data_IF_682125581647
#
_entry.id   IF_682125581647
#
_cell.length_a   1.000
_cell.length_b   1.000
_cell.length_c   1.000
_cell.angle_alpha   90.00
_cell.angle_beta   90.00
_cell.angle_gamma   90.00
#
_symmetry.space_group_name_H-M   'P 1'
#
loop_
_entity.id
_entity.type
_entity.pdbx_description
1 polymer ?
#
# COMPACT_ATOMS: atom_id res chain seq x y z
N UNK A 1 18.95 53.39 25.53
CA UNK A 1 18.99 51.79 25.31
C UNK A 1 17.87 51.91 23.96
N UNK A 2 18.43 50.99 23.37
CA UNK A 2 18.45 50.79 22.09
C UNK A 2 17.69 49.19 21.83
N UNK A 3 16.23 49.22 21.92
CA UNK A 3 15.64 47.77 21.89
C UNK A 3 15.79 47.46 20.46
N UNK A 4 16.46 46.32 20.43
CA UNK A 4 16.75 45.65 19.27
C UNK A 4 15.30 45.40 19.06
N UNK A 5 14.93 45.15 17.25
CA UNK A 5 13.24 45.04 17.28
C UNK A 5 12.90 43.48 17.34
N UNK A 6 11.94 43.28 17.85
CA UNK A 6 12.07 41.50 18.66
C UNK A 6 11.18 40.48 17.36
N UNK A 7 10.66 41.69 16.28
CA UNK A 7 9.94 40.51 14.99
C UNK A 7 11.35 40.42 14.19
N UNK A 8 12.08 40.99 14.03
CA UNK A 8 13.55 40.28 13.53
C UNK A 8 13.63 38.75 13.77
N UNK A 9 13.64 38.47 15.39
CA UNK A 9 14.10 37.21 15.74
C UNK A 9 12.60 36.38 15.70
N UNK A 10 11.27 36.79 15.35
CA UNK A 10 10.60 35.83 15.31
C UNK A 10 10.19 35.45 13.96
N UNK A 11 11.00 36.52 12.83
CA UNK A 11 10.97 35.46 11.50
C UNK A 11 11.97 34.77 10.96
N UNK A 12 13.76 34.99 11.93
CA UNK A 12 14.76 33.59 11.54
C UNK A 12 14.07 32.34 12.54
N UNK A 13 13.28 32.17 13.76
CA UNK A 13 12.40 31.32 13.74
C UNK A 13 11.41 30.71 13.08
N UNK A 14 10.78 31.23 12.76
CA UNK A 14 9.47 30.21 11.42
C UNK A 14 10.50 30.24 10.82
N UNK A 15 11.41 30.77 9.84
CA UNK A 15 12.28 30.42 8.88
C UNK A 15 13.14 29.09 8.92
N UNK A 16 13.76 28.82 10.03
CA UNK A 16 14.60 27.58 10.74
C UNK A 16 13.35 26.70 10.80
N UNK A 17 12.21 27.06 11.46
CA UNK A 17 10.86 25.75 11.77
C UNK A 17 10.39 25.53 10.08
N UNK A 18 10.41 26.58 9.39
CA UNK A 18 9.88 25.96 7.99
C UNK A 18 11.00 25.08 7.49
N UNK A 19 12.17 25.44 7.17
CA UNK A 19 13.50 24.58 6.56
C UNK A 19 13.21 23.56 7.30
N UNK A 20 13.40 22.83 8.65
CA UNK A 20 13.54 21.87 9.32
C UNK A 20 11.92 20.56 8.81
N UNK A 21 11.03 21.40 8.59
CA UNK A 21 9.51 20.97 8.52
C UNK A 21 9.72 20.42 6.53
N UNK A 22 10.67 21.07 5.95
CA UNK A 22 10.51 21.06 4.38
C UNK A 22 11.41 19.68 4.27
N UNK A 23 13.33 19.80 5.09
CA UNK A 23 13.63 18.70 4.94
C UNK A 23 13.26 17.44 5.66
N UNK A 24 12.54 17.47 6.90
CA UNK A 24 11.85 16.12 7.45
C UNK A 24 10.94 15.75 6.46
N UNK A 25 10.02 16.66 5.75
CA UNK A 25 8.80 16.07 4.82
C UNK A 25 9.87 15.75 4.09
N UNK A 26 10.66 15.94 3.16
CA UNK A 26 11.90 15.32 1.85
C UNK A 26 12.09 13.62 2.53
N UNK A 27 12.99 13.76 3.43
CA UNK A 27 13.78 12.64 4.08
C UNK A 27 12.38 11.51 4.31
N UNK A 28 11.33 11.85 4.70
CA UNK A 28 9.96 11.05 5.47
C UNK A 28 9.18 10.32 3.85
N UNK A 29 8.30 11.30 3.39
CA UNK A 29 8.05 11.50 1.73
C UNK A 29 8.75 11.22 0.77
N UNK A 30 8.36 9.88 0.61
CA UNK A 30 8.44 9.70 -0.91
C UNK A 30 7.27 9.87 -2.32
N UNK A 31 7.47 10.71 -3.12
CA UNK A 31 6.00 10.88 -4.30
C UNK A 31 6.38 9.53 -5.11
N UNK A 32 4.87 8.40 -5.85
CA UNK A 32 5.37 7.42 -6.92
C UNK A 32 4.06 8.10 -7.31
N UNK A 33 4.23 7.50 -9.03
CA UNK A 33 3.36 7.83 -9.60
C UNK A 33 2.61 6.17 -9.66
N UNK A 34 1.68 5.95 -10.07
CA UNK A 34 0.74 4.72 -10.04
C UNK A 34 0.96 4.41 -11.73
N UNK A 35 1.82 3.13 -11.84
CA UNK A 35 1.87 2.87 -13.78
C UNK A 35 0.92 1.30 -13.44
N UNK A 36 0.06 1.51 -14.50
CA UNK A 36 -0.79 -0.05 -14.57
C UNK A 36 -2.06 0.13 -13.97
N UNK A 37 -3.04 -1.15 -14.21
CA UNK A 37 -4.37 -1.38 -13.65
C UNK A 37 -4.37 -2.19 -12.25
N UNK A 38 -3.37 -2.90 -12.08
CA UNK A 38 -3.25 -3.99 -11.20
C UNK A 38 -4.43 -3.68 -9.56
N UNK A 39 -4.09 -2.27 -9.03
CA UNK A 39 -4.88 -1.43 -8.49
C UNK A 39 -5.89 -0.75 -8.37
N UNK A 40 -6.19 -0.86 -9.39
CA UNK A 40 -7.87 -0.08 -9.68
C UNK A 40 -8.89 -0.38 -8.89
N UNK A 41 -10.41 -0.49 -8.31
CA UNK A 41 -10.36 1.30 -8.86
C UNK A 41 -9.76 2.11 -7.62
N UNK A 42 -8.88 1.44 -6.66
CA UNK A 42 -8.64 1.92 -5.39
C UNK A 42 -7.40 2.95 -5.72
N UNK A 43 -6.38 2.31 -6.79
CA UNK A 43 -5.27 3.08 -7.02
C UNK A 43 -5.57 3.30 -8.85
N UNK A 44 -5.72 4.34 -9.44
CA UNK A 44 -5.58 4.46 -11.38
C UNK A 44 -4.51 4.40 -11.97
N UNK A 45 -3.89 3.99 -12.81
CA UNK A 45 -2.98 4.67 -13.63
C UNK A 45 -2.70 6.42 -13.81
N UNK A 46 -1.83 7.15 -13.27
CA UNK A 46 -1.39 8.39 -13.47
C UNK A 46 -1.27 8.66 -11.86
N UNK A 47 -2.04 8.25 -11.09
CA UNK A 47 -1.95 8.61 -9.61
C UNK A 47 -1.23 8.59 -9.03
N UNK A 48 -0.89 9.82 -8.63
CA UNK A 48 0.34 10.43 -7.73
C UNK A 48 0.16 10.06 -5.81
N UNK A 49 0.95 9.36 -5.61
CA UNK A 49 0.98 8.92 -4.03
C UNK A 49 2.35 9.12 -3.13
N UNK A 50 1.98 9.50 -2.06
CA UNK A 50 2.74 9.88 -0.84
C UNK A 50 2.96 8.66 -0.31
N UNK A 51 4.09 8.07 0.36
CA UNK A 51 4.47 7.04 0.77
C UNK A 51 5.37 7.45 1.82
N UNK A 52 5.27 6.46 3.33
CA UNK A 52 6.07 6.52 4.29
C UNK A 52 6.73 5.41 4.16
N UNK A 53 7.84 5.56 4.81
CA UNK A 53 9.33 4.58 5.14
C UNK A 53 8.67 4.08 6.28
N UNK A 54 8.07 4.55 7.23
CA UNK A 54 8.12 4.29 8.66
C UNK A 54 6.98 3.80 9.61
N UNK A 55 7.03 3.10 9.70
CA UNK A 55 5.74 2.11 10.46
C UNK A 55 5.83 0.65 10.39
N UNK A 56 5.16 0.04 11.11
CA UNK A 56 4.94 -1.23 11.19
C UNK A 56 3.89 -1.86 9.88
N UNK A 57 4.60 -2.41 9.07
CA UNK A 57 2.96 -3.51 7.65
C UNK A 57 1.99 -3.61 8.44
N UNK A 58 1.07 -3.13 8.20
CA UNK A 58 -0.27 -4.25 9.09
C UNK A 58 -1.33 -4.86 7.21
N UNK A 59 -1.68 -5.67 8.06
CA UNK A 59 -3.15 -6.06 7.06
C UNK A 59 -3.76 -5.15 6.27
N UNK A 60 -3.94 -4.87 5.17
CA UNK A 60 -4.66 -4.29 3.95
C UNK A 60 -3.65 -2.90 4.04
N UNK A 61 -2.84 -2.54 4.04
CA UNK A 61 -1.99 -1.69 3.85
C UNK A 61 -1.52 -1.83 2.71
N UNK A 62 -1.81 -0.93 1.67
CA UNK A 62 -1.13 -0.94 0.60
C UNK A 62 0.73 -0.20 0.63
N UNK A 63 1.16 -1.15 -0.11
CA UNK A 63 2.55 -1.15 -0.12
C UNK A 63 3.43 -1.18 -1.46
N UNK A 64 4.31 -0.20 -1.94
CA UNK A 64 5.37 -0.26 -3.29
C UNK A 64 6.48 -0.79 -2.30
N UNK A 65 7.09 -1.74 -3.42
CA UNK A 65 8.34 -2.37 -3.19
C UNK A 65 8.72 -2.89 -4.50
N UNK A 66 10.13 -3.11 -4.53
CA UNK A 66 11.15 -3.48 -5.83
C UNK A 66 10.65 -4.85 -6.33
N UNK A 67 10.20 -4.95 -6.94
CA UNK A 67 10.08 -6.38 -7.49
C UNK A 67 11.16 -7.21 -8.47
N UNK A 68 11.94 -6.07 -9.37
CA UNK A 68 13.11 -5.94 -9.51
C UNK A 68 13.80 -5.13 -9.22
N UNK A 69 15.27 -5.32 -10.06
CA UNK A 69 16.09 -3.84 -9.63
C UNK A 69 15.84 -2.44 -11.06
N UNK A 70 15.00 -2.87 -11.88
CA UNK A 70 14.33 -1.81 -12.34
C UNK A 70 12.92 -1.60 -12.13
N UNK A 71 12.08 -2.10 -11.62
CA UNK A 71 10.20 -1.66 -11.44
C UNK A 71 10.40 -1.91 -9.77
N UNK A 72 9.10 -1.34 -9.48
CA UNK A 72 8.43 -1.09 -8.24
C UNK A 72 6.99 -1.44 -8.70
N UNK A 73 6.70 -2.69 -7.98
CA UNK A 73 5.17 -2.32 -7.79
C UNK A 73 4.41 -2.00 -6.33
N UNK A 74 3.53 -1.64 -6.89
CA UNK A 74 2.14 -1.20 -6.13
C UNK A 74 1.36 -2.55 -5.54
N UNK A 75 0.97 -3.20 -4.59
CA UNK A 75 -0.08 -4.22 -3.94
C UNK A 75 -0.26 -3.97 -2.56
N UNK A 76 -1.59 -4.15 -2.36
CA UNK A 76 -2.31 -4.60 -0.72
C UNK A 76 -2.02 -5.51 -0.51
N UNK A 77 -1.45 -5.67 1.05
CA UNK A 77 -1.35 -6.55 2.10
C UNK A 77 -2.33 -7.86 2.43
N UNK A 78 -2.52 -8.66 2.17
CA UNK A 78 -3.39 -9.29 2.67
C UNK A 78 -2.60 -10.51 3.38
N UNK A 79 -1.60 -10.79 3.52
CA UNK A 79 -1.15 -12.18 4.65
C UNK A 79 0.34 -11.49 5.15
N UNK A 80 -0.02 -11.44 6.85
CA UNK A 80 1.57 -11.02 7.16
C UNK A 80 2.48 -12.05 7.97
N UNK A 81 3.59 -12.19 8.59
CA UNK A 81 3.91 -13.35 9.02
C UNK A 81 3.66 -14.04 10.08
N UNK A 82 3.12 -15.81 9.64
CA UNK A 82 3.14 -16.36 10.59
C UNK A 82 1.08 -16.72 9.89
N UNK A 83 0.33 -16.05 8.87
CA UNK A 83 -0.90 -16.17 8.30
C UNK A 83 -0.92 -17.76 7.62
N UNK A 84 -2.09 -17.80 7.64
CA UNK A 84 -2.77 -18.61 7.18
C UNK A 84 -3.69 -17.92 6.09
N UNK A 85 -3.61 -18.09 4.76
CA UNK A 85 -4.44 -17.44 4.04
C UNK A 85 -5.19 -18.33 2.82
N UNK A 86 -6.34 -17.94 3.20
CA UNK A 86 -7.58 -18.87 1.85
C UNK A 86 -8.66 -18.50 1.61
N UNK A 87 -8.76 -18.31 -0.18
CA UNK A 87 -9.89 -17.98 -0.57
C UNK A 87 -10.98 -18.96 -0.57
N UNK A 88 -12.23 -18.75 -0.38
CA UNK A 88 -13.65 -20.19 -0.78
C UNK A 88 -14.58 -19.00 -1.03
N UNK A 89 -15.26 -18.95 -2.34
CA UNK A 89 -16.25 -18.47 -2.88
C UNK A 89 -16.35 -17.08 -3.02
N UNK A 90 -15.10 -16.32 -3.35
CA UNK A 90 -14.85 -14.88 -3.02
C UNK A 90 -14.66 -14.70 -1.70
N UNK A 91 -14.79 -15.21 -0.43
CA UNK A 91 -14.68 -14.65 0.26
C UNK A 91 -12.73 -14.98 1.13
N UNK A 92 -12.37 -14.07 1.53
CA UNK A 92 -10.83 -14.30 2.42
C UNK A 92 -11.21 -14.70 3.44
N UNK A 93 -10.23 -15.86 3.75
CA UNK A 93 -9.58 -16.31 5.26
C UNK A 93 -8.95 -15.88 5.96
N UNK A 94 -8.29 -15.66 6.92
CA UNK A 94 -7.24 -15.44 7.43
C UNK A 94 -7.03 -16.01 8.52
N UNK A 95 -6.55 -16.95 9.08
CA UNK A 95 -6.34 -18.12 10.16
C UNK A 95 -7.42 -18.96 10.31
N UNK A 96 -8.21 -19.11 9.45
CA UNK A 96 -9.36 -19.58 9.13
C UNK A 96 -10.61 -19.18 9.73
N UNK A 97 -10.70 -17.62 9.95
CA UNK A 97 -11.80 -16.42 9.88
C UNK A 97 -11.83 -15.45 8.80
N UNK A 98 -13.45 -15.65 8.34
CA UNK A 98 -13.60 -14.71 7.19
C UNK A 98 -13.18 -13.63 7.50
N UNK A 99 -12.66 -12.87 6.67
CA UNK A 99 -12.36 -10.94 7.00
C UNK A 99 -13.09 -10.71 5.51
N UNK A 100 -13.62 -9.64 5.89
CA UNK A 100 -14.15 -8.32 5.16
C UNK A 100 -13.42 -7.70 4.16
N UNK A 101 -13.69 -7.29 2.82
CA UNK A 101 -13.06 -7.04 1.86
C UNK A 101 -13.33 -5.57 1.22
N UNK A 102 -14.18 -4.30 1.76
CA UNK A 102 -14.27 -3.50 1.81
C UNK A 102 -14.17 -2.46 0.25
N UNK A 103 -13.02 -2.44 0.02
CA UNK A 103 -12.18 -2.02 -0.89
C UNK A 103 -12.22 -2.28 -2.44
N UNK A 104 -13.14 -3.86 -2.09
CA UNK A 104 -13.52 -4.40 -3.81
C UNK A 104 -14.62 -4.40 -4.19
N UNK A 105 -15.34 -4.04 -2.62
CA UNK A 105 -17.00 -3.59 -3.24
C UNK A 105 -17.60 -2.60 -4.44
N UNK A 106 -16.99 -1.94 -5.17
CA UNK A 106 -16.89 -1.78 -6.43
C UNK A 106 -17.13 -2.46 -7.81
N UNK A 107 -16.23 -3.61 -7.42
CA UNK A 107 -15.51 -4.49 -8.35
C UNK A 107 -16.89 -5.59 -8.20
N UNK A 108 -17.14 -5.89 -6.88
CA UNK A 108 -18.33 -6.84 -6.73
C UNK A 108 -19.41 -6.48 -7.31
N UNK A 109 -19.58 -5.53 -7.32
CA UNK A 109 -21.11 -4.59 -8.06
C UNK A 109 -21.45 -4.92 -9.12
N UNK A 110 -20.13 -4.94 -9.98
CA UNK A 110 -20.14 -4.72 -11.02
C UNK A 110 -20.22 -6.27 -12.15
N UNK A 111 -19.84 -7.32 -11.33
CA UNK A 111 -19.75 -8.73 -11.59
C UNK A 111 -21.48 -9.08 -12.06
N UNK A 112 -21.56 -9.71 -12.86
CA UNK A 112 -22.85 -10.27 -13.59
C UNK A 112 -22.93 -11.43 -13.34
N UNK A 113 -21.61 -12.28 -13.25
CA UNK A 113 -21.24 -13.33 -13.22
C UNK A 113 -19.75 -13.64 -12.72
N UNK A 114 -19.84 -14.91 -12.00
CA UNK A 114 -18.92 -15.41 -11.28
C UNK A 114 -18.00 -14.80 -10.12
N UNK A 115 -16.70 -15.34 -9.80
CA UNK A 115 -15.94 -14.92 -8.54
C UNK A 115 -14.82 -13.60 -8.98
N UNK A 116 -14.72 -12.34 -8.40
CA UNK A 116 -13.71 -11.91 -8.43
C UNK A 116 -12.50 -12.52 -8.01
N UNK A 117 -12.42 -13.07 -6.80
CA UNK A 117 -10.84 -13.95 -6.72
C UNK A 117 -11.43 -15.66 -6.31
N UNK A 118 -10.82 -16.01 -7.45
CA UNK A 118 -10.59 -17.81 -7.39
C UNK A 118 -10.25 -18.39 -6.20
N UNK A 119 -11.02 -19.59 -5.93
CA UNK A 119 -10.74 -20.08 -5.19
C UNK A 119 -9.42 -20.49 -4.69
N UNK A 120 -8.75 -20.29 -3.59
CA UNK A 120 -7.34 -20.95 -3.27
C UNK A 120 -6.82 -20.99 -2.15
N UNK A 121 -5.81 -21.95 -1.94
CA UNK A 121 -4.82 -22.00 -0.45
C UNK A 121 -3.23 -21.55 -0.38
N UNK A 122 -2.76 -21.03 0.42
CA UNK A 122 -1.86 -20.30 0.94
C UNK A 122 -0.64 -21.30 0.25
N UNK A 123 -0.89 -22.60 0.87
CA UNK A 123 -0.26 -24.24 0.03
C UNK A 123 -0.08 -24.02 -1.30
N UNK A 124 -1.18 -24.19 -1.87
CA UNK A 124 -1.82 -24.47 -2.90
C UNK A 124 -0.64 -23.38 -4.16
N UNK A 125 -1.19 -22.12 -3.52
CA UNK A 125 -0.11 -20.86 -4.55
C UNK A 125 1.48 -20.73 -4.21
N UNK A 126 1.71 -21.27 -3.20
CA UNK A 126 2.99 -21.05 -2.77
C UNK A 126 4.18 -21.97 -2.29
N UNK A 127 3.31 -22.86 -1.84
CA UNK A 127 3.94 -24.31 -0.96
C UNK A 127 4.47 -24.28 0.35
N UNK A 128 3.47 -23.00 1.21
CA UNK A 128 4.17 -23.12 2.42
C UNK A 128 2.59 -22.45 3.22
N UNK A 129 2.50 -23.33 4.01
CA UNK A 129 1.19 -23.58 5.10
C UNK A 129 1.04 -22.06 5.78
N UNK A 130 1.98 -21.20 5.75
CA UNK A 130 1.80 -20.20 6.42
C UNK A 130 2.71 -18.96 5.75
N UNK A 131 2.55 -17.83 6.04
CA UNK A 131 3.40 -17.11 5.20
C UNK A 131 4.78 -16.62 6.36
N UNK A 132 5.71 -17.04 5.44
CA UNK A 132 7.41 -17.19 6.46
C UNK A 132 7.88 -15.72 6.91
N UNK A 133 8.50 -15.84 8.09
CA UNK A 133 8.98 -15.10 8.76
C UNK A 133 9.70 -13.29 7.75
N UNK A 134 9.32 -12.42 8.31
CA UNK A 134 9.80 -11.64 7.43
C UNK A 134 9.57 -11.00 5.80
N UNK A 135 8.50 -11.89 5.79
CA UNK A 135 7.50 -11.25 4.66
C UNK A 135 6.06 -11.83 4.38
N UNK A 136 5.58 -10.73 3.33
CA UNK A 136 4.12 -10.32 3.08
C UNK A 136 3.56 -11.45 2.00
N UNK A 137 2.12 -11.12 1.85
CA UNK A 137 1.29 -12.01 0.56
C UNK A 137 0.74 -10.62 0.29
N UNK A 138 0.96 -10.67 -1.13
CA UNK A 138 -0.15 -9.53 -1.98
C UNK A 138 -0.80 -9.94 -2.58
N UNK A 139 -2.16 -8.74 -2.46
CA UNK A 139 -3.00 -9.00 -3.82
C UNK A 139 -3.31 -7.58 -4.80
N UNK A 140 -3.09 -7.32 -5.42
CA UNK A 140 -3.45 -6.49 -6.52
C UNK A 140 -5.57 -6.39 -6.49
N UNK A 141 -5.83 -5.16 -5.68
CA UNK A 141 -7.50 -4.99 -6.28
C UNK A 141 -8.32 -5.17 -7.35
N UNK A 142 -7.26 -5.03 -8.41
CA UNK A 142 -8.33 -5.24 -9.14
C UNK A 142 -7.56 -6.72 -9.76
N UNK A 143 -8.35 -7.77 -9.16
CA UNK A 143 -7.69 -9.87 -9.11
C UNK A 143 -7.78 -9.92 -10.13
N UNK A 144 -8.98 -9.63 -10.99
CA UNK A 144 -8.99 -10.56 -12.21
C UNK A 144 -7.40 -9.75 -13.31
N UNK A 145 -7.10 -8.91 -13.14
CA UNK A 145 -5.76 -8.04 -13.94
C UNK A 145 -4.65 -7.96 -13.13
N UNK A 146 -4.39 -8.71 -11.96
CA UNK A 146 -3.04 -8.57 -11.23
C UNK A 146 -2.24 -9.67 -11.41
N UNK A 147 -1.23 -9.14 -11.52
CA UNK A 147 0.25 -10.27 -11.39
C UNK A 147 0.35 -9.94 -9.91
N UNK A 148 0.62 -10.42 -9.27
CA UNK A 148 0.16 -10.94 -7.82
C UNK A 148 0.92 -11.61 -6.96
N UNK A 149 0.92 -12.08 -5.89
CA UNK A 149 1.90 -13.02 -4.98
C UNK A 149 0.78 -14.37 -5.03
N UNK A 150 0.01 -14.77 -5.78
CA UNK A 150 -1.09 -15.62 -6.56
C UNK A 150 -0.13 -16.49 -7.57
N UNK A 151 0.98 -15.21 -8.40
CA UNK A 151 1.91 -15.59 -9.22
C UNK A 151 3.18 -15.58 -9.03
N UNK A 152 4.04 -15.06 -7.78
CA UNK A 152 5.02 -14.86 -7.81
C UNK A 152 5.86 -15.31 -6.29
N UNK A 153 4.49 -15.48 -5.66
CA UNK A 153 4.72 -15.79 -4.17
C UNK A 153 4.71 -14.59 -3.44
N UNK A 154 6.00 -14.46 -1.92
CA UNK A 154 5.98 -13.42 -0.84
C UNK A 154 6.48 -12.81 -1.39
N UNK A 155 6.33 -11.47 -1.03
CA UNK A 155 7.53 -10.22 -1.21
C UNK A 155 8.57 -10.05 0.14
N UNK A 156 9.68 -10.36 0.21
CA UNK A 156 10.68 -9.64 1.83
C UNK A 156 10.23 -8.44 2.12
N UNK A 157 9.74 -8.35 3.18
CA UNK A 157 9.52 -6.83 3.89
C UNK A 157 11.23 -5.97 3.86
N UNK A 158 12.30 -6.33 3.65
CA UNK A 158 13.39 -5.69 2.77
C UNK A 158 13.05 -4.93 1.48
N UNK A 159 12.44 -5.56 0.99
CA UNK A 159 12.04 -5.36 -0.58
C UNK A 159 11.00 -3.64 -0.66
N UNK A 160 10.58 -3.53 0.93
CA UNK A 160 9.23 -2.39 0.61
C UNK A 160 9.96 -1.11 0.83
N UNK A 161 9.60 -0.40 -0.26
CA UNK A 161 10.21 0.82 -0.16
C UNK A 161 9.45 1.71 1.06
N UNK A 162 7.81 1.23 0.93
CA UNK A 162 7.59 2.44 2.25
C UNK A 162 5.35 2.08 1.75
N UNK A 163 4.96 2.62 2.95
CA UNK A 163 3.23 2.25 2.63
C UNK A 163 2.76 3.51 1.69
N UNK A 164 1.58 3.85 1.31
CA UNK A 164 0.97 4.49 0.74
C UNK A 164 0.20 4.94 1.75
N UNK A 165 0.28 6.13 1.66
CA UNK A 165 -0.32 7.25 2.80
C UNK A 165 -1.46 7.71 2.45
N UNK A 166 -1.21 8.47 1.42
CA UNK A 166 -2.45 9.95 0.67
C UNK A 166 -1.93 9.39 -0.77
N UNK A 167 -3.37 9.20 -1.56
CA UNK A 167 -3.43 9.30 -3.07
C UNK A 167 -3.60 11.13 -3.30
N UNK A 168 -2.85 12.12 -3.64
CA UNK A 168 -2.95 13.37 -3.30
C UNK A 168 -3.22 13.82 -4.92
N UNK A 169 -3.01 13.60 -6.12
CA UNK A 169 -3.27 13.87 -7.65
C UNK A 169 -3.57 12.96 -8.38
N UNK A 170 -4.84 12.95 -9.35
CA UNK A 170 -6.04 14.32 -9.12
C UNK A 170 -6.78 14.63 -8.33
N UNK A 171 -6.37 15.96 -7.48
CA UNK A 171 -7.44 16.06 -6.23
C UNK A 171 -8.50 16.32 -5.90
N UNK A 172 -9.28 16.00 -7.03
CA UNK A 172 -10.62 15.57 -7.04
C UNK A 172 -10.65 13.78 -6.52
N UNK A 173 -9.61 13.10 -6.74
CA UNK A 173 -9.44 11.64 -6.41
C UNK A 173 -8.32 11.51 -5.16
N UNK A 174 -8.74 12.60 -4.33
CA UNK A 174 -7.68 12.69 -2.94
C UNK A 174 -7.92 11.74 -2.08
N UNK A 175 -7.42 10.79 -1.02
CA UNK A 175 -7.74 9.99 -0.68
C UNK A 175 -6.32 9.30 0.48
N UNK A 176 -6.53 9.26 1.95
CA UNK A 176 -6.03 8.90 2.90
C UNK A 176 -6.29 7.36 3.59
N UNK A 177 -7.26 6.71 2.72
CA UNK A 177 -8.30 5.97 3.90
C UNK A 177 -8.44 5.20 2.18
N UNK A 178 -8.00 3.59 2.47
CA UNK A 178 -7.70 2.79 1.43
C UNK A 178 -8.68 1.49 1.76
#
# INVERSE_FOLDING_TARGET
MNKRPIHRRKSVIWGIGLLLILTIRFLLFTNYVVEGESMMPTLRDGNLLVISKFGSIQRFDIIVFHANKQEDYVKRVIGLPGDRIAYKNDVLYVNGKPVEEPYLKPYKRRLIDGKLTGDFTLEEMTGKKTVPKGRVFVLGDNRLNSWDSRHFGFVKMNQIVGKVNARYWPFDEFATRF
#
